data_IF_193088908601
#
_entry.id   IF_193088908601
#
_cell.length_a   1.000
_cell.length_b   1.000
_cell.length_c   1.000
_cell.angle_alpha   90.00
_cell.angle_beta   90.00
_cell.angle_gamma   90.00
#
_symmetry.space_group_name_H-M   'P 1'
#
loop_
_entity.id
_entity.type
_entity.pdbx_description
1 polymer ?
#
# COMPACT_ATOMS: atom_id res chain seq x y z
N UNK A 1 -12.39 -6.53 -4.25
CA UNK A 1 -11.88 -7.59 -3.10
C UNK A 1 -11.28 -8.85 -3.40
N UNK A 2 -13.02 -9.80 -3.43
CA UNK A 2 -12.54 -10.70 -3.40
C UNK A 2 -11.59 -12.26 -4.20
N UNK A 3 -11.52 -10.77 -5.80
CA UNK A 3 -9.87 -11.09 -6.84
C UNK A 3 -8.73 -11.18 -6.34
N UNK A 4 -8.56 -10.05 -5.33
CA UNK A 4 -7.09 -9.85 -4.87
C UNK A 4 -7.27 -10.96 -3.35
N UNK A 5 -7.87 -11.17 -2.92
CA UNK A 5 -8.02 -12.29 -1.68
C UNK A 5 -7.53 -13.20 -2.50
N UNK A 6 -8.49 -13.85 -3.50
CA UNK A 6 -8.38 -14.95 -3.99
C UNK A 6 -7.05 -15.47 -4.92
N UNK A 7 -6.54 -14.36 -5.14
CA UNK A 7 -5.05 -14.49 -5.48
C UNK A 7 -3.85 -13.73 -4.58
N UNK A 8 -4.24 -13.95 -3.57
CA UNK A 8 -3.52 -13.80 -2.33
C UNK A 8 -2.46 -12.18 -2.46
N UNK A 9 -3.51 -11.64 -3.57
CA UNK A 9 -2.05 -10.38 -3.66
C UNK A 9 -2.29 -9.55 -2.54
N UNK A 10 -0.55 -9.30 -1.50
CA UNK A 10 -0.58 -8.39 -0.88
C UNK A 10 0.61 -7.02 -1.77
N UNK A 11 0.56 -5.96 -1.07
CA UNK A 11 1.71 -5.18 -1.76
C UNK A 11 2.53 -5.59 -1.56
N UNK A 12 3.42 -6.73 -0.95
CA UNK A 12 4.50 -7.35 -1.10
C UNK A 12 4.80 -7.64 -2.55
N UNK A 13 3.75 -8.33 -2.96
CA UNK A 13 3.79 -9.05 -4.09
C UNK A 13 3.70 -8.72 -5.30
N UNK A 14 3.01 -7.18 -5.23
CA UNK A 14 2.19 -6.44 -5.84
C UNK A 14 3.56 -6.02 -7.33
N UNK A 15 4.59 -5.43 -6.93
CA UNK A 15 5.77 -5.24 -7.79
C UNK A 15 7.17 -6.56 -7.69
N UNK A 16 7.75 -6.23 -8.48
CA UNK A 16 9.10 -7.32 -8.52
C UNK A 16 10.22 -6.39 -8.81
N UNK A 17 11.30 -6.89 -7.82
CA UNK A 17 12.51 -5.92 -8.64
C UNK A 17 13.03 -6.47 -9.08
N UNK A 18 13.95 -5.77 -10.82
CA UNK A 18 14.30 -6.53 -11.76
C UNK A 18 15.78 -5.99 -11.51
N UNK A 19 17.12 -6.67 -11.10
CA UNK A 19 18.22 -6.37 -11.19
C UNK A 19 18.43 -5.85 -12.21
N UNK A 20 19.02 -4.91 -12.25
CA UNK A 20 19.85 -3.82 -13.05
C UNK A 20 21.48 -4.11 -13.49
N UNK A 21 21.74 -4.60 -14.64
CA UNK A 21 23.16 -5.37 -14.70
C UNK A 21 23.68 -4.60 -15.79
N UNK A 22 24.65 -3.49 -15.86
CA UNK A 22 25.72 -2.80 -16.63
C UNK A 22 26.56 -3.40 -16.95
N UNK A 23 26.52 -3.97 -17.96
CA UNK A 23 27.57 -4.56 -19.32
C UNK A 23 28.38 -3.81 -19.95
N UNK A 24 29.41 -3.41 -19.90
CA UNK A 24 30.21 -2.77 -20.99
C UNK A 24 31.01 -3.79 -21.62
N UNK A 25 31.10 -3.15 -23.06
CA UNK A 25 32.00 -3.30 -24.34
C UNK A 25 33.66 -3.28 -24.02
N UNK A 26 34.14 -4.22 -24.70
CA UNK A 26 35.70 -4.01 -24.35
C UNK A 26 36.36 -2.80 -24.71
N UNK A 27 35.70 -2.26 -26.18
CA UNK A 27 36.01 -0.64 -26.33
C UNK A 27 35.48 0.24 -25.35
N UNK A 28 34.08 -0.06 -25.15
CA UNK A 28 33.56 1.28 -23.83
C UNK A 28 34.49 1.46 -22.58
N UNK A 29 35.49 -0.04 -22.14
CA UNK A 29 36.04 -0.03 -20.98
C UNK A 29 37.84 0.65 -21.52
N UNK A 30 38.17 0.84 -22.90
CA UNK A 30 39.21 1.55 -23.58
C UNK A 30 39.14 3.12 -23.58
N UNK A 31 37.56 3.08 -23.93
CA UNK A 31 37.03 4.57 -23.88
C UNK A 31 37.13 5.24 -22.89
N UNK A 32 36.47 4.71 -21.42
CA UNK A 32 36.25 5.13 -20.37
C UNK A 32 37.73 5.60 -19.72
N UNK A 33 38.61 4.44 -19.53
CA UNK A 33 40.14 5.01 -19.35
C UNK A 33 40.72 5.58 -20.09
N UNK A 34 40.45 6.38 -21.79
CA UNK A 34 41.07 7.51 -22.39
C UNK A 34 40.31 8.63 -21.91
N UNK A 35 38.89 8.80 -21.30
CA UNK A 35 38.17 9.61 -20.74
C UNK A 35 38.86 9.86 -19.28
N UNK A 36 39.04 8.93 -18.21
CA UNK A 36 39.42 9.37 -17.23
C UNK A 36 40.90 10.28 -17.35
N UNK A 37 41.87 9.71 -18.13
CA UNK A 37 42.87 10.55 -18.28
C UNK A 37 42.82 11.97 -18.75
N UNK A 38 41.72 12.14 -19.79
CA UNK A 38 41.56 13.39 -20.10
C UNK A 38 40.28 14.42 -19.08
N UNK A 39 40.02 13.92 -18.33
CA UNK A 39 39.01 14.23 -17.34
C UNK A 39 39.83 14.07 -15.92
N UNK A 40 41.17 14.61 -15.48
CA UNK A 40 41.46 14.53 -14.68
C UNK A 40 40.40 15.92 -13.40
N UNK A 41 39.96 14.60 -11.93
CA UNK A 41 39.37 15.71 -11.31
C UNK A 41 38.13 15.76 -11.06
N UNK A 42 36.85 15.06 -12.13
CA UNK A 42 35.69 14.70 -11.50
C UNK A 42 35.55 13.46 -10.94
N UNK A 43 35.99 13.76 -9.91
CA UNK A 43 35.55 12.27 -8.92
C UNK A 43 34.47 12.53 -7.90
N UNK A 44 33.44 11.45 -7.82
CA UNK A 44 32.70 12.04 -6.99
C UNK A 44 32.32 12.73 -6.16
N UNK A 45 32.77 13.83 -5.28
CA UNK A 45 33.03 14.40 -4.16
C UNK A 45 31.38 14.63 -3.69
N UNK A 46 30.50 14.56 -4.31
CA UNK A 46 28.86 14.41 -3.60
C UNK A 46 28.45 13.40 -2.81
N UNK A 47 29.38 12.25 -2.67
CA UNK A 47 28.98 11.44 -1.74
C UNK A 47 29.64 11.52 -0.45
N UNK A 48 30.61 12.72 -0.12
CA UNK A 48 30.39 12.86 0.92
C UNK A 48 29.79 14.11 1.71
N UNK A 49 28.56 14.19 0.62
CA UNK A 49 27.49 15.59 0.81
C UNK A 49 26.92 15.50 2.45
N UNK A 50 27.11 16.15 3.66
CA UNK A 50 25.81 16.19 4.77
C UNK A 50 24.95 16.81 4.21
N UNK A 51 24.42 17.65 3.39
CA UNK A 51 23.52 18.49 2.90
C UNK A 51 22.58 18.07 2.40
N UNK A 52 21.61 17.19 3.31
CA UNK A 52 20.53 16.45 2.87
C UNK A 52 19.28 16.54 3.30
N UNK A 53 19.42 17.72 4.38
CA UNK A 53 17.75 18.06 4.94
C UNK A 53 16.74 18.36 4.51
N UNK A 54 16.95 18.91 2.78
CA UNK A 54 15.57 19.33 2.07
C UNK A 54 15.08 18.38 1.21
N UNK A 55 16.10 17.06 0.81
CA UNK A 55 15.75 15.68 0.42
C UNK A 55 14.91 14.59 1.56
N UNK A 56 15.15 14.75 2.56
CA UNK A 56 14.57 14.10 3.89
C UNK A 56 13.39 14.73 4.26
N UNK A 57 13.06 16.69 4.31
CA UNK A 57 11.63 17.22 4.85
C UNK A 57 10.91 16.63 3.17
N UNK A 58 11.79 17.13 2.24
CA UNK A 58 10.28 16.34 0.83
C UNK A 58 9.98 14.98 0.89
N UNK A 59 11.28 14.20 1.21
CA UNK A 59 10.38 12.46 1.33
C UNK A 59 9.78 12.06 2.73
N UNK A 60 9.87 13.06 3.94
CA UNK A 60 8.72 13.50 4.94
C UNK A 60 7.77 13.48 4.83
N UNK A 61 7.59 14.71 4.12
CA UNK A 61 5.90 15.21 3.48
C UNK A 61 5.27 14.38 2.30
N UNK A 62 6.18 13.77 1.95
CA UNK A 62 5.40 12.63 0.64
C UNK A 62 5.26 11.47 1.45
N UNK A 63 5.79 10.95 2.50
CA UNK A 63 5.22 10.06 3.47
C UNK A 63 4.13 10.60 4.15
N UNK A 64 3.68 11.55 4.75
CA UNK A 64 2.95 11.88 5.68
C UNK A 64 1.35 11.61 4.76
N UNK A 65 1.52 12.10 3.27
CA UNK A 65 0.29 12.65 2.73
C UNK A 65 -0.18 11.04 2.29
N UNK A 66 0.74 10.45 1.84
CA UNK A 66 0.35 8.71 1.56
C UNK A 66 0.03 8.03 3.03
N UNK A 67 -0.10 8.48 3.99
CA UNK A 67 -0.12 7.70 5.07
C UNK A 67 -1.73 8.04 5.57
N UNK A 68 -1.99 9.96 5.33
CA UNK A 68 -3.32 10.49 5.12
C UNK A 68 -3.98 9.41 4.31
N UNK A 69 -3.70 9.27 3.19
CA UNK A 69 -4.55 8.80 1.86
C UNK A 69 -4.64 7.82 2.66
N UNK A 70 -3.70 6.86 2.87
CA UNK A 70 -4.31 5.12 3.06
C UNK A 70 -5.25 5.22 4.55
N UNK A 71 -5.26 6.56 5.67
CA UNK A 71 -5.98 6.22 7.03
C UNK A 71 -7.31 7.02 6.11
N UNK A 72 -7.47 7.63 5.01
CA UNK A 72 -9.03 8.37 4.69
C UNK A 72 -9.84 7.08 3.90
N UNK A 73 -8.62 6.08 3.10
CA UNK A 73 -9.37 4.57 2.97
C UNK A 73 -9.80 3.48 3.92
N UNK A 74 -8.75 3.94 4.45
CA UNK A 74 -9.35 2.74 5.91
C UNK A 74 -10.56 2.84 6.56
N UNK A 75 -10.91 4.47 6.59
CA UNK A 75 -11.86 5.03 7.47
C UNK A 75 -13.34 4.40 5.90
N UNK A 76 -12.96 4.90 4.93
CA UNK A 76 -14.18 4.40 3.77
C UNK A 76 -14.79 2.79 4.30
N UNK A 77 -13.08 2.17 4.19
CA UNK A 77 -13.44 0.73 4.41
C UNK A 77 -14.38 -0.07 5.52
N UNK A 78 -13.94 0.69 6.72
CA UNK A 78 -14.45 0.59 7.43
C UNK A 78 -16.06 0.73 7.58
N UNK A 79 -16.15 2.01 6.97
CA UNK A 79 -17.78 2.48 7.26
C UNK A 79 -19.22 1.57 6.56
N UNK A 80 -17.91 0.58 5.07
CA UNK A 80 -18.61 -0.15 4.23
C UNK A 80 -18.76 -1.26 4.98
N UNK A 81 -17.55 -2.02 6.02
CA UNK A 81 -17.75 -3.18 6.75
C UNK A 81 -18.89 -3.05 7.96
N UNK A 82 -19.31 -1.54 8.36
CA UNK A 82 -20.26 -1.82 9.51
C UNK A 82 -21.79 -1.45 9.11
N UNK A 83 -21.79 -1.09 7.10
CA UNK A 83 -22.74 -1.57 6.41
C UNK A 83 -23.74 -2.80 6.13
N UNK A 84 -22.34 -3.37 5.63
CA UNK A 84 -22.43 -4.79 5.54
C UNK A 84 -22.86 -5.74 6.53
N UNK A 85 -22.57 -5.54 7.55
CA UNK A 85 -22.86 -6.21 8.73
C UNK A 85 -24.37 -5.82 9.63
N UNK A 86 -24.61 -4.51 9.47
CA UNK A 86 -25.38 -3.88 9.40
C UNK A 86 -27.19 -4.57 8.67
N UNK A 87 -26.57 -4.47 7.26
CA UNK A 87 -27.59 -5.33 6.06
C UNK A 87 -27.36 -6.85 6.86
N UNK A 88 -26.99 -7.54 6.92
CA UNK A 88 -26.49 -8.78 7.02
C UNK A 88 -27.59 -9.24 8.28
N UNK A 89 -27.26 -8.19 9.45
CA UNK A 89 -27.74 -8.61 10.88
C UNK A 89 -29.52 -8.16 10.53
N UNK A 90 -30.02 -7.30 9.53
CA UNK A 90 -31.28 -6.40 9.36
C UNK A 90 -31.89 -7.90 8.45
N UNK A 91 -30.97 -8.44 7.36
CA UNK A 91 -31.88 -9.79 6.44
C UNK A 91 -31.90 -10.22 8.02
N UNK A 92 -31.29 -11.35 8.51
CA UNK A 92 -31.47 -12.43 9.27
C UNK A 92 -32.72 -12.37 10.06
N UNK A 93 -32.76 -11.41 10.92
CA UNK A 93 -33.37 -10.44 11.32
C UNK A 93 -34.90 -10.98 10.62
N UNK A 94 -35.09 -10.32 9.59
CA UNK A 94 -36.37 -10.19 9.08
C UNK A 94 -36.75 -11.56 8.32
N UNK A 95 -35.40 -12.77 8.06
CA UNK A 95 -36.04 -14.12 8.18
C UNK A 95 -36.26 -14.62 9.00
N UNK A 96 -36.11 -14.50 10.45
CA UNK A 96 -36.16 -15.10 11.82
C UNK A 96 -37.47 -14.75 11.90
N UNK A 97 -38.10 -13.52 11.32
CA UNK A 97 -39.14 -13.31 11.97
C UNK A 97 -40.67 -13.78 10.85
N UNK A 98 -40.64 -13.65 9.62
CA UNK A 98 -40.82 -14.33 8.37
C UNK A 98 -40.79 -15.88 9.12
N UNK A 99 -40.30 -16.66 9.42
CA UNK A 99 -40.17 -17.87 9.88
C UNK A 99 -40.75 -18.50 11.13
N UNK A 100 -40.74 -17.36 12.06
CA UNK A 100 -42.07 -17.09 13.42
C UNK A 100 -43.68 -16.75 12.81
N UNK A 101 -43.47 -16.14 11.93
CA UNK A 101 -44.57 -15.86 11.53
C UNK A 101 -45.77 -16.79 10.61
N UNK A 102 -44.98 -17.43 10.12
CA UNK A 102 -45.27 -18.81 8.79
C UNK A 102 -45.05 -19.74 9.66
N UNK A 103 -44.41 -20.09 11.02
CA UNK A 103 -44.73 -21.30 11.96
C UNK A 103 -46.07 -21.18 12.87
N UNK A 104 -46.49 -19.95 13.10
CA UNK A 104 -47.52 -19.18 13.77
C UNK A 104 -49.03 -19.67 12.62
N UNK A 105 -48.84 -19.30 11.55
CA UNK A 105 -49.90 -19.14 10.30
C UNK A 105 -50.70 -20.90 10.45
N UNK A 106 -48.96 -21.50 10.24
CA UNK A 106 -49.38 -23.16 9.82
C UNK A 106 -50.24 -23.77 11.26
N UNK A 107 -49.50 -23.29 12.79
CA UNK A 107 -50.99 -23.80 13.58
C UNK A 107 -52.41 -23.60 13.48
N UNK A 108 -52.58 -22.36 12.84
CA UNK A 108 -53.41 -21.94 12.64
C UNK A 108 -54.69 -22.94 11.35
N UNK A 109 -53.86 -23.45 10.55
CA UNK A 109 -54.15 -23.98 9.17
C UNK A 109 -54.69 -22.55 8.20
N UNK A 110 -53.87 -21.60 8.32
CA UNK A 110 -53.63 -20.78 6.88
C UNK A 110 -52.58 -20.88 6.25
N UNK A 111 -52.61 -20.68 4.83
CA UNK A 111 -51.31 -20.59 4.19
C UNK A 111 -50.05 -19.76 4.08
N UNK A 112 -49.12 -20.40 4.29
CA UNK A 112 -47.78 -19.22 4.91
C UNK A 112 -47.55 -18.29 3.64
N UNK A 113 -47.46 -16.87 4.15
CA UNK A 113 -47.08 -15.90 3.45
C UNK A 113 -45.71 -15.67 2.25
N UNK A 114 -46.54 -15.06 1.22
CA UNK A 114 -45.92 -15.25 -0.15
C UNK A 114 -44.17 -15.21 -0.51
N UNK A 115 -43.37 -15.77 -0.99
CA UNK A 115 -42.22 -15.47 -1.19
C UNK A 115 -41.51 -14.15 -1.33
N UNK A 116 -41.82 -13.45 -1.17
CA UNK A 116 -40.62 -12.06 -1.39
C UNK A 116 -39.38 -12.44 -1.46
N UNK A 117 -38.75 -11.63 -2.92
CA UNK A 117 -37.57 -11.99 -2.92
C UNK A 117 -36.97 -10.49 -2.00
N UNK A 118 -36.04 -11.56 -1.33
CA UNK A 118 -34.99 -10.84 -0.05
C UNK A 118 -33.66 -9.98 -0.95
N UNK A 119 -34.04 -10.33 -1.88
CA UNK A 119 -32.52 -9.61 -2.93
C UNK A 119 -33.04 -7.90 -3.35
N UNK A 120 -34.54 -7.81 -3.24
CA UNK A 120 -35.04 -6.97 -3.80
C UNK A 120 -35.22 -5.89 -2.30
N UNK A 121 -35.40 -6.42 -1.44
CA UNK A 121 -35.16 -5.98 0.12
C UNK A 121 -34.19 -5.25 0.37
N UNK A 122 -33.23 -6.39 0.16
CA UNK A 122 -32.17 -6.35 0.90
C UNK A 122 -30.86 -6.41 -0.26
N UNK A 123 -31.03 -5.26 -0.73
CA UNK A 123 -29.81 -5.11 -2.09
C UNK A 123 -28.29 -5.03 -1.53
N UNK A 124 -27.11 -5.72 -2.20
CA UNK A 124 -25.94 -5.96 -1.51
C UNK A 124 -25.11 -4.70 -1.76
N UNK A 125 -24.70 -4.16 -0.59
CA UNK A 125 -23.93 -3.46 -1.02
C UNK A 125 -22.21 -3.31 -1.42
N UNK A 126 -22.41 -2.58 -2.84
CA UNK A 126 -21.06 -2.52 -3.77
C UNK A 126 -20.23 -2.65 -3.19
N UNK A 127 -19.26 -3.42 -3.40
CA UNK A 127 -18.40 -3.49 -2.62
C UNK A 127 -16.72 -3.06 -2.61
N UNK A 128 -16.62 -2.59 -2.36
CA UNK A 128 -15.26 -1.21 -2.53
C UNK A 128 -14.43 -1.32 -3.23
N UNK A 129 -13.34 -0.82 -4.30
CA UNK A 129 -12.11 -1.04 -4.78
C UNK A 129 -11.19 -0.83 -3.89
N UNK A 130 -9.86 -2.20 -3.92
CA UNK A 130 -9.04 -2.10 -2.82
C UNK A 130 -7.59 -2.08 -3.50
N UNK A 131 -7.47 -1.96 -4.75
CA UNK A 131 -6.11 -1.74 -5.46
C UNK A 131 -5.11 -0.58 -5.43
N UNK A 132 -5.78 0.54 -5.14
CA UNK A 132 -5.70 1.80 -4.68
C UNK A 132 -4.99 2.05 -3.42
N UNK A 133 -5.89 1.55 -2.34
CA UNK A 133 -5.29 1.07 -1.20
C UNK A 133 -4.10 -0.01 -0.96
N UNK A 134 -3.96 -0.95 -1.79
CA UNK A 134 -2.93 -1.84 -1.65
C UNK A 134 -1.80 -1.54 -2.50
N UNK A 135 -1.48 -0.19 -3.44
CA UNK A 135 -0.73 0.25 -4.18
C UNK A 135 -0.05 1.64 -3.27
N UNK A 136 -0.49 2.44 -2.62
CA UNK A 136 -0.55 3.43 -1.19
C UNK A 136 0.33 2.65 -0.56
N UNK A 137 -0.32 1.45 0.53
CA UNK A 137 0.68 0.46 1.09
C UNK A 137 1.96 -0.19 0.66
N UNK A 138 1.83 0.08 -0.59
CA UNK A 138 3.32 -0.32 -1.04
C UNK A 138 4.08 0.58 -1.66
N UNK A 139 3.80 1.67 -1.69
CA UNK A 139 4.43 3.35 -2.21
C UNK A 139 5.15 3.36 -0.33
N UNK A 140 3.92 3.37 0.76
CA UNK A 140 4.75 4.00 2.13
C UNK A 140 6.19 3.21 2.19
N UNK A 141 5.66 1.88 2.25
CA UNK A 141 6.81 0.56 2.13
C UNK A 141 8.15 1.07 1.50
N UNK A 142 7.93 1.46 0.56
CA UNK A 142 9.15 2.13 -0.66
C UNK A 142 9.65 3.13 0.14
N UNK A 143 8.77 4.52 0.59
CA UNK A 143 9.27 5.19 1.35
C UNK A 143 9.90 5.05 2.50
N UNK A 144 9.56 4.02 3.39
CA UNK A 144 10.16 3.68 4.56
C UNK A 144 11.67 3.16 4.50
N UNK A 145 11.87 2.14 3.32
CA UNK A 145 13.53 1.62 3.06
C UNK A 145 13.68 2.84 2.62
N UNK A 146 13.80 3.80 1.58
CA UNK A 146 14.32 4.63 1.09
C UNK A 146 14.73 5.50 2.24
N UNK A 147 13.75 6.26 2.98
CA UNK A 147 14.07 6.82 4.20
C UNK A 147 15.35 6.01 5.58
N UNK A 148 15.17 4.29 5.76
CA UNK A 148 16.08 3.92 6.66
C UNK A 148 17.21 3.90 5.83
N UNK A 149 17.57 3.73 4.65
CA UNK A 149 18.96 3.67 3.96
C UNK A 149 19.35 4.51 3.81
N UNK A 150 18.42 6.10 3.62
CA UNK A 150 18.90 7.18 3.68
C UNK A 150 19.78 7.63 4.74
N UNK A 151 18.91 7.39 6.40
CA UNK A 151 19.16 8.03 7.79
C UNK A 151 20.82 6.43 8.02
N UNK A 152 20.78 5.71 7.25
CA UNK A 152 22.24 4.94 7.67
C UNK A 152 23.26 5.70 6.59
N UNK A 153 23.16 5.81 5.35
CA UNK A 153 24.34 6.75 4.64
C UNK A 153 24.88 7.79 5.23
N UNK A 154 23.85 8.85 5.74
CA UNK A 154 23.92 10.08 6.68
C UNK A 154 24.48 9.54 7.89
N UNK A 155 24.34 9.14 8.70
CA UNK A 155 25.10 8.45 9.71
C UNK A 155 26.64 8.53 9.34
N UNK A 156 26.69 7.34 8.35
CA UNK A 156 28.21 6.93 7.84
C UNK A 156 29.12 7.94 7.58
N UNK A 157 28.38 8.78 7.29
CA UNK A 157 29.07 10.29 6.39
C UNK A 157 29.50 10.58 7.61
N UNK A 158 28.64 10.97 8.37
CA UNK A 158 28.62 12.07 9.72
C UNK A 158 30.04 11.42 10.36
N UNK A 159 29.81 9.92 10.52
CA UNK A 159 31.36 8.88 11.18
C UNK A 159 32.40 9.32 10.80
N UNK A 160 32.47 9.74 9.31
CA UNK A 160 33.37 9.72 8.56
C UNK A 160 34.07 10.83 8.27
N UNK A 161 33.01 12.26 8.44
CA UNK A 161 33.67 13.31 8.50
C UNK A 161 34.12 13.97 9.77
N UNK A 162 33.15 13.08 11.03
CA UNK A 162 34.18 13.26 12.58
C UNK A 162 35.53 12.78 12.84
N UNK A 163 35.78 11.65 11.90
CA UNK A 163 36.93 10.85 12.13
C UNK A 163 37.91 11.62 11.77
N UNK A 164 37.68 12.40 10.06
CA UNK A 164 38.36 13.35 9.35
C UNK A 164 38.86 14.81 10.55
N UNK A 165 37.63 15.02 11.43
CA UNK A 165 37.62 16.22 12.05
C UNK A 165 39.05 16.34 13.35
N UNK A 166 38.62 15.17 13.53
CA UNK A 166 39.43 14.48 14.93
C UNK A 166 41.14 13.91 14.85
N UNK A 167 41.10 13.69 13.60
CA UNK A 167 42.84 13.29 12.73
C UNK A 167 43.32 14.99 12.45
#
# INVERSE_FOLDING_TARGET
>A
PDVLRKLKLSHDNLFTEVKVVIKNSHLINALQCELYEQMPGHEASQFLDLGSLSTLDRQLRVLMESVDELSQEASKFNNYQRQVSKLSQDKHKHILKRAADNSARQARGEPPLPEEDLSKLFKPIPSLPRLDATVTAGQINTYCKELSQFCSQSLGKFFVAKALQDS
#
